data_IF_807027322323
#
_entry.id   IF_807027322323
#
_cell.length_a   1.000
_cell.length_b   1.000
_cell.length_c   1.000
_cell.angle_alpha   90.00
_cell.angle_beta   90.00
_cell.angle_gamma   90.00
#
_symmetry.space_group_name_H-M   'P 1'
#
loop_
_entity.id
_entity.type
_entity.pdbx_description
1 polymer ?
#
# COMPACT_ATOMS: atom_id res chain seq x y z
N UNK A 1 -15.80 1.44 23.43
CA UNK A 1 -15.48 2.79 22.62
C UNK A 1 -14.14 2.00 21.90
N UNK A 2 -14.26 2.68 20.66
CA UNK A 2 -13.19 2.40 19.80
C UNK A 2 -12.53 3.79 19.36
N UNK A 3 -10.87 3.70 19.58
CA UNK A 3 -10.25 5.18 19.07
C UNK A 3 -9.90 4.73 17.68
N UNK A 4 -9.88 5.90 17.36
CA UNK A 4 -8.96 5.49 15.52
C UNK A 4 -7.88 6.74 15.48
N UNK A 5 -7.27 6.29 14.52
CA UNK A 5 -5.78 7.08 14.12
C UNK A 5 -5.59 7.25 13.10
N UNK A 6 -5.35 8.20 12.48
CA UNK A 6 -5.00 8.02 10.79
C UNK A 6 -3.63 8.60 10.20
N UNK A 7 -3.03 7.98 9.11
CA UNK A 7 -1.90 8.73 9.07
C UNK A 7 -1.68 8.83 7.14
N UNK A 8 -1.65 9.56 6.78
CA UNK A 8 -1.96 9.90 5.36
C UNK A 8 -0.73 10.38 4.69
N UNK A 9 -0.60 9.42 3.73
CA UNK A 9 0.95 9.85 2.77
C UNK A 9 0.53 10.13 1.50
N UNK A 10 0.48 11.71 1.31
CA UNK A 10 0.27 11.87 -0.08
C UNK A 10 0.58 11.99 -1.19
N UNK A 11 -0.08 12.40 -2.24
CA UNK A 11 0.72 12.04 -3.58
C UNK A 11 2.22 13.66 -3.65
N UNK A 12 1.80 13.95 -2.55
CA UNK A 12 3.40 15.46 -2.90
C UNK A 12 4.21 14.58 -2.22
N UNK A 13 4.51 13.12 -1.60
CA UNK A 13 4.91 12.28 -1.08
C UNK A 13 6.04 11.78 -2.35
N UNK A 14 5.40 11.78 -3.19
CA UNK A 14 6.04 11.45 -4.51
C UNK A 14 6.20 9.82 -4.52
N UNK A 15 5.68 8.82 -4.33
CA UNK A 15 5.38 7.42 -4.76
C UNK A 15 4.95 7.50 -6.17
N UNK A 16 6.19 7.65 -6.97
CA UNK A 16 6.17 7.36 -8.48
C UNK A 16 6.19 6.01 -9.23
N UNK A 17 4.67 5.09 -9.52
CA UNK A 17 4.48 3.75 -9.45
C UNK A 17 4.10 3.76 -11.18
N UNK A 18 4.62 2.78 -11.82
CA UNK A 18 4.11 2.17 -13.56
C UNK A 18 3.71 0.97 -12.90
N UNK A 19 2.62 0.66 -13.43
CA UNK A 19 2.04 -0.69 -13.76
C UNK A 19 0.94 -0.81 -14.72
N UNK A 20 0.21 -2.34 -15.02
CA UNK A 20 -0.27 -2.56 -15.67
C UNK A 20 -1.16 -3.44 -15.68
N UNK A 21 -2.17 -3.63 -16.02
CA UNK A 21 -3.51 -4.59 -15.97
C UNK A 21 -3.24 -5.84 -17.24
N UNK A 22 -2.86 -6.97 -16.84
CA UNK A 22 -2.19 -7.59 -17.72
C UNK A 22 -3.35 -8.03 -18.65
N UNK A 23 -4.96 -8.29 -17.62
CA UNK A 23 -6.35 -8.83 -18.08
C UNK A 23 -6.81 -8.15 -18.81
N UNK A 24 -6.90 -6.98 -18.54
CA UNK A 24 -7.80 -5.55 -19.32
C UNK A 24 -7.70 -5.45 -20.73
N UNK A 25 -8.07 -6.43 -21.45
CA UNK A 25 -7.91 -6.41 -22.74
C UNK A 25 -8.95 -5.16 -23.52
N UNK A 26 -9.71 -4.67 -23.16
CA UNK A 26 -10.84 -3.99 -23.34
C UNK A 26 -10.45 -2.50 -23.19
N UNK A 27 -9.09 -2.29 -22.31
CA UNK A 27 -9.08 -1.23 -21.43
C UNK A 27 -7.45 -0.76 -21.49
N UNK A 28 -7.45 1.09 -22.08
CA UNK A 28 -5.59 1.18 -22.10
C UNK A 28 -4.88 0.61 -20.77
N UNK A 29 -5.52 0.32 -19.80
CA UNK A 29 -4.94 -0.45 -18.49
C UNK A 29 -4.30 -1.30 -18.65
N UNK A 30 -4.33 -1.97 -19.82
CA UNK A 30 -3.46 -3.22 -20.39
C UNK A 30 -1.70 -2.48 -20.52
N UNK A 31 -1.64 -0.73 -20.90
CA UNK A 31 -0.34 -0.70 -21.11
C UNK A 31 0.09 -0.06 -19.92
N UNK A 32 1.58 0.07 -19.64
CA UNK A 32 2.68 0.89 -18.65
C UNK A 32 1.45 2.26 -18.62
N UNK A 33 1.40 2.66 -16.95
CA UNK A 33 0.79 3.87 -17.12
C UNK A 33 1.76 4.43 -15.53
N UNK A 34 1.62 5.27 -14.93
CA UNK A 34 1.18 5.80 -13.87
C UNK A 34 1.33 6.32 -13.17
N UNK A 35 1.27 6.63 -11.66
CA UNK A 35 0.41 7.57 -10.99
C UNK A 35 1.57 7.84 -9.90
N UNK A 36 1.66 9.39 -9.14
CA UNK A 36 2.30 9.26 -7.65
C UNK A 36 1.01 8.81 -6.86
N UNK A 37 0.93 7.67 -6.29
CA UNK A 37 0.05 7.11 -5.67
C UNK A 37 0.15 7.53 -4.18
N UNK A 38 -1.35 7.50 -3.47
CA UNK A 38 -1.15 8.26 -1.83
C UNK A 38 -2.02 6.81 -1.67
N UNK A 39 -1.54 7.20 0.50
CA UNK A 39 -1.97 5.21 0.82
C UNK A 39 -2.45 6.32 2.12
N UNK A 40 -3.81 6.35 2.51
CA UNK A 40 -4.14 6.62 3.70
C UNK A 40 -4.27 5.09 5.12
N UNK A 41 -4.01 5.01 5.74
CA UNK A 41 -3.77 4.30 6.87
C UNK A 41 -5.00 4.63 8.16
N UNK A 42 -5.85 3.81 8.47
CA UNK A 42 -6.86 3.81 10.12
C UNK A 42 -6.06 2.58 10.59
N UNK A 43 -5.70 3.48 12.09
CA UNK A 43 -5.29 2.29 13.27
C UNK A 43 -6.48 2.14 13.96
N UNK A 44 -6.70 1.32 15.14
CA UNK A 44 -7.66 1.13 15.50
C UNK A 44 -7.14 0.54 17.12
N UNK A 45 -8.02 0.96 18.18
CA UNK A 45 -7.88 0.17 19.36
C UNK A 45 -8.92 0.40 20.74
N UNK A 46 -9.16 -0.53 21.87
CA UNK A 46 -10.44 -0.31 22.45
C UNK A 46 -9.44 0.74 23.25
N UNK A 47 -8.40 0.18 23.88
CA UNK A 47 -7.93 0.89 25.29
C UNK A 47 -6.34 1.91 24.45
N UNK A 48 -6.11 2.79 25.33
CA UNK A 48 -4.98 4.12 24.24
C UNK A 48 -3.94 3.38 25.30
N UNK A 49 -2.84 3.76 25.23
CA UNK A 49 -1.48 3.62 25.74
C UNK A 49 -1.02 4.47 26.81
N UNK A 50 0.01 4.48 28.04
CA UNK A 50 -0.15 5.10 28.71
C UNK A 50 0.08 6.72 28.65
N UNK A 51 -0.08 7.20 27.29
CA UNK A 51 0.57 8.41 26.66
C UNK A 51 -0.97 9.05 26.25
N UNK A 52 -2.09 8.00 26.04
CA UNK A 52 -3.46 7.94 25.59
C UNK A 52 -3.43 8.32 24.42
N UNK A 53 -2.50 7.76 23.41
CA UNK A 53 -2.53 7.44 21.92
C UNK A 53 -3.16 5.56 21.75
N UNK A 54 -3.70 6.07 20.40
CA UNK A 54 -3.49 4.86 19.85
C UNK A 54 -2.28 4.51 19.07
N UNK A 55 -2.46 4.80 18.62
CA UNK A 55 -0.86 4.72 17.67
C UNK A 55 0.50 5.76 17.86
N UNK A 56 1.88 5.02 17.77
CA UNK A 56 2.80 6.68 17.90
C UNK A 56 3.16 6.81 16.62
N UNK A 57 2.69 7.81 16.26
CA UNK A 57 3.60 8.49 14.61
C UNK A 57 4.73 8.23 14.06
N UNK A 58 5.45 8.70 15.87
CA UNK A 58 7.05 8.44 15.16
C UNK A 58 7.26 7.26 15.16
N UNK A 59 6.50 6.20 15.60
CA UNK A 59 6.80 4.23 15.01
C UNK A 59 6.78 4.11 13.59
N UNK A 60 5.69 5.07 12.86
CA UNK A 60 5.50 4.37 11.51
C UNK A 60 6.67 4.56 10.71
N UNK A 61 7.55 5.34 10.39
CA UNK A 61 8.62 5.20 9.58
C UNK A 61 8.59 3.87 9.13
N UNK A 62 8.46 2.95 8.97
CA UNK A 62 8.79 1.22 8.76
C UNK A 62 7.62 1.21 7.50
N UNK A 63 6.72 1.80 7.76
CA UNK A 63 5.42 1.77 6.87
C UNK A 63 6.16 2.74 5.42
N UNK A 64 6.38 3.93 5.78
CA UNK A 64 6.94 4.86 4.53
C UNK A 64 7.96 4.19 4.36
N UNK A 65 9.52 3.64 4.74
CA UNK A 65 10.10 3.11 4.10
C UNK A 65 9.54 1.50 2.82
N UNK A 66 8.79 0.80 3.41
CA UNK A 66 8.40 0.05 2.66
C UNK A 66 7.53 0.82 1.63
N UNK A 67 6.92 1.67 1.53
CA UNK A 67 5.92 2.47 0.70
C UNK A 67 7.11 2.84 -0.45
N UNK A 68 7.68 3.19 0.11
CA UNK A 68 9.36 3.94 -0.80
C UNK A 68 9.72 2.84 -1.45
N UNK A 69 9.99 1.73 -0.70
CA UNK A 69 11.02 0.27 -1.60
C UNK A 69 9.91 -0.07 -2.34
N UNK A 70 8.43 -0.31 -2.13
CA UNK A 70 7.84 -1.15 -3.05
C UNK A 70 7.32 -0.26 -4.10
N UNK A 71 7.21 0.87 -4.04
CA UNK A 71 6.57 1.93 -4.93
C UNK A 71 7.48 2.71 -5.70
N UNK A 72 8.29 3.54 -5.17
CA UNK A 72 8.93 4.75 -6.05
C UNK A 72 10.17 4.50 -6.67
N UNK A 73 9.35 5.17 -7.63
CA UNK A 73 10.78 4.39 -9.16
C UNK A 73 10.71 2.85 -9.58
N UNK A 74 9.51 2.74 -9.24
CA UNK A 74 9.32 1.35 -9.10
C UNK A 74 8.37 0.74 -10.44
N UNK A 75 9.03 -0.15 -11.55
CA UNK A 75 7.81 -0.80 -12.04
C UNK A 75 7.13 -1.96 -11.60
N UNK A 76 5.71 -2.02 -11.04
CA UNK A 76 4.85 -3.19 -10.24
C UNK A 76 4.46 -3.96 -11.01
N UNK A 77 4.86 -5.65 -11.14
CA UNK A 77 4.26 -6.36 -11.56
C UNK A 77 3.40 -7.29 -11.43
N UNK A 78 2.23 -8.08 -11.95
CA UNK A 78 1.72 -8.99 -11.08
C UNK A 78 2.69 -10.35 -12.11
N UNK A 79 2.55 -11.12 -11.08
CA UNK A 79 3.09 -11.88 -10.34
C UNK A 79 3.00 -12.87 -11.98
N UNK A 80 1.61 -12.98 -12.31
CA UNK A 80 0.99 -13.69 -13.45
C UNK A 80 0.98 -13.02 -14.93
N UNK A 81 1.69 -11.47 -14.67
CA UNK A 81 1.90 -11.47 -16.02
C UNK A 81 2.79 -12.25 -16.94
N UNK A 82 2.00 -12.56 -18.52
CA UNK A 82 2.69 -13.10 -19.17
C UNK A 82 4.06 -12.71 -20.10
N UNK A 83 4.25 -11.16 -19.64
CA UNK A 83 5.24 -10.44 -19.97
C UNK A 83 6.24 -10.17 -18.79
N UNK A 84 5.75 -11.20 -17.54
CA UNK A 84 6.86 -10.61 -16.74
C UNK A 84 8.73 -10.65 -17.18
N UNK A 85 8.82 -11.41 -18.06
CA UNK A 85 10.23 -11.91 -18.29
C UNK A 85 11.21 -10.76 -19.36
N UNK A 86 10.19 -10.10 -20.11
CA UNK A 86 10.48 -8.69 -20.44
C UNK A 86 10.88 -7.85 -19.58
N UNK A 87 9.97 -7.12 -18.59
CA UNK A 87 10.06 -6.40 -18.01
C UNK A 87 11.35 -6.91 -16.94
N UNK A 88 11.88 -7.95 -16.42
CA UNK A 88 12.97 -8.18 -16.14
C UNK A 88 13.87 -7.80 -16.38
N UNK A 89 13.96 -8.14 -17.83
CA UNK A 89 15.33 -7.63 -18.69
C UNK A 89 15.34 -6.21 -18.84
N UNK A 90 14.65 -5.06 -18.28
CA UNK A 90 14.41 -4.05 -18.39
C UNK A 90 15.60 -3.51 -16.96
N UNK A 91 15.36 -4.65 -15.84
CA UNK A 91 16.13 -4.73 -15.00
C UNK A 91 17.21 -4.69 -14.74
N UNK A 92 17.80 -6.14 -15.69
CA UNK A 92 19.09 -6.38 -16.03
C UNK A 92 19.80 -5.58 -16.83
N UNK A 93 19.13 -4.71 -17.48
CA UNK A 93 19.71 -3.19 -18.39
C UNK A 93 19.90 -2.01 -17.53
N UNK A 94 19.69 -2.23 -16.14
CA UNK A 94 19.57 -0.70 -15.56
C UNK A 94 18.93 0.26 -15.67
N UNK A 95 18.02 -0.51 -16.10
CA UNK A 95 16.74 1.09 -17.01
C UNK A 95 15.69 0.98 -15.78
N UNK A 96 15.13 -0.13 -14.92
CA UNK A 96 13.99 -0.09 -13.94
C UNK A 96 14.49 -0.57 -12.66
N UNK A 97 13.74 -0.52 -11.83
CA UNK A 97 13.57 -0.98 -10.88
C UNK A 97 11.85 -1.88 -10.67
N UNK A 98 12.41 -3.11 -9.93
CA UNK A 98 11.03 -4.32 -10.72
C UNK A 98 10.69 -4.68 -9.26
N UNK A 99 9.34 -4.40 -8.96
CA UNK A 99 8.47 -5.45 -7.76
C UNK A 99 7.49 -5.64 -8.29
N UNK A 100 7.81 -7.45 -8.02
CA UNK A 100 6.69 -8.21 -8.05
C UNK A 100 5.35 -8.22 -7.17
N UNK A 101 4.17 -8.26 -7.78
CA UNK A 101 3.09 -8.12 -6.82
C UNK A 101 2.14 -9.43 -6.62
N UNK A 102 1.24 -9.71 -5.84
CA UNK A 102 0.14 -10.72 -5.88
C UNK A 102 -0.74 -10.13 -6.32
N UNK A 103 -1.15 -9.82 -7.70
CA UNK A 103 -2.16 -8.74 -8.16
C UNK A 103 -1.64 -7.25 -8.03
N UNK A 104 -2.11 -6.40 -9.07
CA UNK A 104 -1.34 -4.97 -8.85
C UNK A 104 -3.02 -4.07 -9.21
N UNK A 105 -2.71 -3.03 -9.16
CA UNK A 105 -3.79 -1.87 -8.69
C UNK A 105 -4.34 -1.27 -7.67
N UNK A 106 -5.08 -0.57 -7.43
CA UNK A 106 -5.28 0.19 -6.41
C UNK A 106 -5.49 -1.00 -5.00
N UNK A 107 -6.50 -1.36 -5.49
CA UNK A 107 -7.40 -2.39 -4.88
C UNK A 107 -6.17 -3.51 -4.05
N UNK A 108 -5.21 -3.75 -4.66
CA UNK A 108 -3.97 -4.47 -4.28
C UNK A 108 -2.76 -3.97 -3.80
N UNK A 109 -2.77 -2.73 -4.43
CA UNK A 109 -1.96 -2.22 -3.29
C UNK A 109 -2.24 -1.93 -2.28
N UNK A 110 -3.47 -1.26 -1.93
CA UNK A 110 -4.01 -1.28 -0.35
C UNK A 110 -3.91 -2.65 -0.09
N UNK A 111 -4.57 -3.53 -0.50
CA UNK A 111 -4.57 -5.15 0.44
C UNK A 111 -3.07 -5.51 0.62
N UNK A 112 -2.23 -4.96 -0.06
CA UNK A 112 -0.65 -5.20 0.30
C UNK A 112 -0.12 -4.53 1.44
N UNK A 113 -0.78 -3.18 1.39
CA UNK A 113 -0.14 -2.15 2.53
C UNK A 113 -0.84 -2.54 3.73
N UNK A 114 -1.84 -2.57 3.81
CA UNK A 114 -2.80 -3.00 4.84
C UNK A 114 -1.88 -4.66 5.40
N UNK A 115 -1.88 -5.35 4.97
CA UNK A 115 -1.14 -6.96 5.48
C UNK A 115 0.20 -6.15 5.83
N UNK A 116 1.17 -4.94 5.39
CA UNK A 116 2.45 -4.89 6.05
C UNK A 116 2.07 -4.25 6.96
N UNK A 117 1.19 -3.15 6.82
CA UNK A 117 1.14 -2.50 7.94
C UNK A 117 0.37 -2.69 9.59
N UNK A 118 -0.29 -3.51 9.49
CA UNK A 118 -0.75 -4.42 10.53
C UNK A 118 -0.21 -5.27 10.67
N UNK A 119 0.77 -5.86 10.94
CA UNK A 119 1.50 -6.72 11.27
C UNK A 119 2.31 -6.33 11.84
N UNK A 120 3.10 -5.06 11.35
CA UNK A 120 3.87 -4.15 12.07
C UNK A 120 3.41 -3.16 13.24
N UNK A 121 1.67 -3.00 13.65
CA UNK A 121 1.55 -2.42 14.26
C UNK A 121 1.02 -3.37 15.57
N UNK A 122 0.50 -4.75 15.07
CA UNK A 122 0.35 -5.31 16.17
C UNK A 122 1.64 -5.99 17.05
N UNK A 123 2.33 -6.34 16.10
CA UNK A 123 3.93 -7.16 16.85
C UNK A 123 4.42 -5.39 18.12
N UNK A 124 3.83 -4.10 17.46
CA UNK A 124 4.93 -3.16 18.09
C UNK A 124 3.94 -3.14 19.27
N UNK A 125 2.77 -2.98 19.26
CA UNK A 125 1.58 -2.99 20.03
C UNK A 125 1.09 -4.29 21.18
N UNK A 126 2.00 -5.31 20.82
CA UNK A 126 1.52 -6.61 21.36
C UNK A 126 0.04 -6.63 21.36
N UNK A 127 -0.60 -6.49 19.68
CA UNK A 127 -2.27 -6.83 19.50
C UNK A 127 -2.88 -5.32 20.00
N UNK A 128 -2.32 -4.90 20.77
CA UNK A 128 -3.54 -3.31 21.44
C UNK A 128 -4.10 -2.73 19.80
N UNK A 129 -2.98 -2.40 19.10
CA UNK A 129 -3.22 -2.04 18.23
C UNK A 129 -3.47 -1.92 16.80
N UNK A 130 -4.26 -2.38 15.95
CA UNK A 130 -4.83 -2.93 14.54
C UNK A 130 -4.70 -1.99 13.10
N UNK A 131 -4.80 -2.14 12.20
CA UNK A 131 -5.29 -1.61 10.98
C UNK A 131 -6.66 -2.03 10.79
N UNK A 132 -7.69 -0.83 10.25
CA UNK A 132 -8.65 -1.32 10.01
C UNK A 132 -9.09 -0.90 8.34
N UNK A 133 -8.15 0.00 7.79
CA UNK A 133 -8.65 0.34 6.83
C UNK A 133 -7.20 1.28 5.76
N UNK A 134 -7.24 0.70 4.74
CA UNK A 134 -6.22 1.44 3.65
C UNK A 134 -6.76 1.85 2.43
N UNK A 135 -6.88 3.37 2.41
CA UNK A 135 -7.29 3.47 1.20
C UNK A 135 -5.59 3.78 0.09
N UNK A 136 -5.81 3.28 -1.48
CA UNK A 136 -4.62 3.59 -2.30
C UNK A 136 -5.18 4.46 -3.04
N UNK A 137 -4.99 6.08 -3.47
CA UNK A 137 -5.53 6.73 -4.21
C UNK A 137 -4.42 6.80 -5.57
N UNK A 138 -5.04 6.68 -6.59
CA UNK A 138 -3.95 6.77 -7.99
C UNK A 138 -3.80 8.01 -8.16
N UNK A 139 -4.84 9.32 -8.01
CA UNK A 139 -4.74 10.75 -8.23
C UNK A 139 -6.10 11.19 -7.24
N UNK A 140 -6.50 12.24 -7.96
CA UNK A 140 -7.62 13.05 -6.75
C UNK A 140 -8.95 12.57 -7.50
N UNK A 141 -8.83 11.45 -8.08
CA UNK A 141 -10.60 11.23 -8.48
C UNK A 141 -10.94 9.80 -8.35
N UNK A 142 -9.58 9.12 -8.18
CA UNK A 142 -9.60 7.12 -7.89
C UNK A 142 -9.10 6.89 -6.97
N UNK A 143 -9.85 6.16 -6.07
CA UNK A 143 -9.55 5.30 -5.48
C UNK A 143 -10.04 4.65 -4.91
N UNK A 144 -9.14 2.89 -4.06
CA UNK A 144 -9.60 1.91 -3.89
C UNK A 144 -9.28 2.01 -2.34
N UNK A 145 -10.35 1.31 -1.61
CA UNK A 145 -10.34 0.84 -0.20
C UNK A 145 -10.48 -0.31 0.24
N UNK A 146 -9.49 -0.93 1.48
CA UNK A 146 -9.85 -2.45 1.63
C UNK A 146 -10.20 -2.20 3.30
N UNK A 147 -10.60 -2.94 3.76
CA UNK A 147 -11.42 -2.13 4.62
C UNK A 147 -11.80 -3.72 5.85
N UNK A 148 -11.66 -3.91 6.99
CA UNK A 148 -12.12 -5.18 7.74
C UNK A 148 -13.36 -4.63 8.22
N UNK A 149 -14.26 -5.47 8.84
CA UNK A 149 -15.24 -4.66 9.73
C UNK A 149 -14.71 -4.75 11.09
N UNK A 150 -15.35 -4.29 12.32
CA UNK A 150 -14.95 -3.91 13.32
C UNK A 150 -14.68 -4.98 14.28
N UNK A 151 -15.67 -5.73 13.68
CA UNK A 151 -15.99 -7.07 14.58
C UNK A 151 -14.84 -8.09 14.33
N UNK A 152 -14.23 -8.11 13.19
CA UNK A 152 -13.33 -9.14 12.56
C UNK A 152 -11.88 -8.64 12.66
N UNK A 153 -11.76 -7.20 13.22
CA UNK A 153 -10.37 -6.95 12.90
C UNK A 153 -9.14 -7.24 14.21
N UNK A 154 -9.83 -7.84 15.20
CA UNK A 154 -9.25 -8.69 16.04
C UNK A 154 -8.48 -9.82 15.66
#
# INVERSE_FOLDING_TARGET
>A
MIYKSTKHYGHNIGLSAVFRQPNADHSHCRFLHGYSLAFTFTFACEGLDNKNWAVDFGGLRPIKAWLEDMFDHKVCLDKNDPHLEKFKELEELDLAEVRIFDGVGAEKFAEHAFDFADKLIREKTNNRCYVIKVECAEHGANSAIVEKEENNAS
#
